data_IF_044731614747
#
_entry.id   IF_044731614747
#
_cell.length_a   1.000
_cell.length_b   1.000
_cell.length_c   1.000
_cell.angle_alpha   90.00
_cell.angle_beta   90.00
_cell.angle_gamma   90.00
#
_symmetry.space_group_name_H-M   'P 1'
#
loop_
_entity.id
_entity.type
_entity.pdbx_description
1 polymer ?
#
# COMPACT_ATOMS: atom_id res chain seq x y z
N UNK A 1 5.55 7.87 -15.91
CA UNK A 1 3.93 6.87 -15.98
C UNK A 1 4.04 5.96 -14.58
N UNK A 2 3.60 5.91 -13.80
CA UNK A 2 3.20 4.99 -12.45
C UNK A 2 2.79 4.17 -13.07
N UNK A 3 3.46 2.42 -12.58
CA UNK A 3 3.65 1.41 -13.08
C UNK A 3 2.28 0.61 -12.19
N UNK A 4 1.84 1.58 -10.68
CA UNK A 4 0.84 0.91 -10.23
C UNK A 4 -0.43 1.88 -9.71
N UNK A 5 -1.37 1.37 -9.60
CA UNK A 5 -2.60 2.38 -9.37
C UNK A 5 -3.31 1.79 -7.62
N UNK A 6 -3.97 3.11 -7.15
CA UNK A 6 -4.85 2.35 -6.50
C UNK A 6 -6.08 3.02 -6.35
N UNK A 7 -7.04 2.10 -6.09
CA UNK A 7 -8.78 2.76 -5.68
C UNK A 7 -9.22 2.27 -4.94
N UNK A 8 -9.46 3.58 -3.61
CA UNK A 8 -10.22 3.46 -2.67
C UNK A 8 -12.13 3.67 -3.02
N UNK A 9 -12.53 2.63 -2.10
CA UNK A 9 -14.00 2.50 -2.64
C UNK A 9 -14.77 3.66 -2.83
N UNK A 10 -15.58 4.33 -3.34
CA UNK A 10 -15.89 5.69 -3.04
C UNK A 10 -15.17 6.80 -3.84
N UNK A 11 -13.76 6.58 -4.48
CA UNK A 11 -12.94 8.05 -4.54
C UNK A 11 -12.34 7.82 -6.39
N UNK A 12 -12.10 8.91 -6.28
CA UNK A 12 -11.04 8.59 -8.13
C UNK A 12 -9.85 7.49 -7.76
N UNK A 13 -9.38 6.87 -8.72
CA UNK A 13 -7.91 6.21 -8.71
C UNK A 13 -6.75 7.59 -8.36
N UNK A 14 -5.89 6.66 -7.78
CA UNK A 14 -4.64 7.65 -7.50
C UNK A 14 -3.84 6.47 -7.83
N UNK A 15 -2.73 7.72 -8.92
CA UNK A 15 -1.71 6.96 -9.31
C UNK A 15 -0.27 8.05 -8.82
N UNK A 16 -0.71 8.88 -7.81
CA UNK A 16 0.33 9.56 -7.72
C UNK A 16 1.63 8.62 -6.20
N UNK A 17 1.89 7.92 -6.71
CA UNK A 17 3.00 6.76 -6.02
C UNK A 17 4.07 7.59 -5.56
N UNK A 18 4.66 8.00 -4.73
CA UNK A 18 6.15 8.09 -4.41
C UNK A 18 6.74 7.48 -4.16
N UNK A 19 8.08 7.60 -5.03
CA UNK A 19 9.15 6.38 -5.07
C UNK A 19 9.91 6.55 -3.81
N UNK A 20 9.95 5.85 -2.79
CA UNK A 20 11.27 6.13 -2.03
C UNK A 20 12.24 5.24 -1.90
N UNK A 21 12.11 4.21 -2.76
CA UNK A 21 13.42 3.25 -3.08
C UNK A 21 13.38 2.69 -4.43
N UNK A 22 14.01 2.26 -4.91
CA UNK A 22 14.15 1.33 -6.40
C UNK A 22 13.08 0.25 -6.35
N UNK A 23 12.66 -0.35 -5.37
CA UNK A 23 11.53 -1.23 -5.55
C UNK A 23 10.79 -0.83 -4.17
N UNK A 24 10.01 0.15 -3.79
CA UNK A 24 9.42 0.98 -3.01
C UNK A 24 8.70 1.65 -3.19
N UNK A 25 7.06 1.87 -2.88
CA UNK A 25 6.29 3.07 -3.44
C UNK A 25 5.76 3.40 -2.41
N UNK A 26 5.08 4.30 -1.93
CA UNK A 26 4.57 4.95 -1.28
C UNK A 26 3.29 5.93 -1.90
N UNK A 27 2.15 5.61 -1.24
CA UNK A 27 0.94 6.31 -1.80
C UNK A 27 0.31 7.00 0.03
N UNK A 28 0.10 8.53 -0.02
CA UNK A 28 -0.54 8.61 1.01
C UNK A 28 -2.04 8.92 0.72
N UNK A 29 -3.15 7.99 1.46
CA UNK A 29 -4.48 8.51 1.43
C UNK A 29 -5.38 8.82 2.45
N UNK A 30 -6.32 10.35 1.88
CA UNK A 30 -6.44 10.99 3.07
C UNK A 30 -7.46 10.79 3.20
N UNK A 31 -8.21 10.83 4.25
CA UNK A 31 -10.21 10.59 5.03
C UNK A 31 -9.23 9.20 5.51
N UNK A 32 -8.70 8.72 5.72
CA UNK A 32 -8.92 7.24 5.89
C UNK A 32 -9.70 6.20 6.82
N UNK A 33 -10.49 7.02 7.79
CA UNK A 33 -11.49 6.47 8.54
C UNK A 33 -12.66 5.61 7.62
N UNK A 34 -12.78 6.53 6.59
CA UNK A 34 -13.69 6.03 5.13
C UNK A 34 -13.45 4.86 4.43
N UNK A 35 -12.38 4.11 4.80
CA UNK A 35 -12.04 3.41 3.53
C UNK A 35 -11.93 1.86 4.70
N UNK A 36 -13.25 1.22 3.08
CA UNK A 36 -13.42 0.07 3.92
C UNK A 36 -12.95 -1.22 2.82
N UNK A 37 -12.62 -0.77 1.11
CA UNK A 37 -11.61 -1.98 0.34
C UNK A 37 -10.73 -1.23 -0.15
N UNK A 38 -9.65 -1.78 -0.43
CA UNK A 38 -8.79 -0.89 -1.60
C UNK A 38 -8.34 -1.72 -2.52
N UNK A 39 -8.39 -1.61 -3.63
CA UNK A 39 -7.84 -1.97 -4.62
C UNK A 39 -6.60 -1.64 -4.88
N UNK A 40 -5.75 -2.56 -5.62
CA UNK A 40 -4.14 -2.01 -6.08
C UNK A 40 -4.01 -3.14 -7.28
N UNK A 41 -3.82 -2.50 -8.42
CA UNK A 41 -3.36 -2.98 -9.42
C UNK A 41 -2.70 -2.44 -10.11
N UNK A 42 -1.82 -3.18 -11.19
CA UNK A 42 -0.66 -2.73 -12.30
C UNK A 42 -1.16 -1.80 -13.29
N UNK A 43 -1.05 -0.72 -13.68
CA UNK A 43 -1.60 -0.18 -15.05
C UNK A 43 -1.02 -0.67 -16.03
N UNK A 44 0.10 -2.04 -16.23
CA UNK A 44 -0.08 -1.92 -17.52
C UNK A 44 1.01 -1.42 -18.25
N UNK A 45 1.33 -0.41 -17.73
CA UNK A 45 2.79 -0.05 -18.64
C UNK A 45 4.16 -0.34 -18.72
N UNK A 46 4.40 -0.93 -17.61
CA UNK A 46 5.46 -1.98 -17.48
C UNK A 46 5.16 -3.35 -16.74
N UNK A 47 5.67 -4.28 -16.89
CA UNK A 47 5.57 -5.44 -16.22
C UNK A 47 6.24 -5.86 -15.15
N UNK A 48 6.42 -6.23 -14.16
CA UNK A 48 7.40 -6.76 -13.25
C UNK A 48 8.35 -7.75 -13.41
N UNK A 49 9.68 -6.91 -13.57
CA UNK A 49 10.92 -8.21 -13.98
C UNK A 49 10.90 -9.84 -13.57
N UNK A 50 11.68 -10.45 -14.13
CA UNK A 50 10.82 -11.71 -14.10
C UNK A 50 11.39 -12.32 -12.31
N UNK A 51 10.30 -12.92 -11.92
CA UNK A 51 10.76 -13.36 -10.56
C UNK A 51 10.32 -12.73 -9.38
N UNK A 52 9.97 -11.41 -9.74
CA UNK A 52 9.62 -10.32 -8.89
C UNK A 52 8.01 -10.33 -8.51
N UNK A 53 7.53 -10.15 -7.43
CA UNK A 53 6.64 -9.58 -7.18
C UNK A 53 6.13 -8.33 -6.62
N UNK A 54 5.67 -7.58 -6.06
CA UNK A 54 4.79 -6.24 -5.39
C UNK A 54 4.37 -7.07 -4.23
N UNK A 55 4.98 -6.78 -2.89
CA UNK A 55 3.92 -6.55 -1.52
C UNK A 55 3.13 -5.52 -1.17
N UNK A 56 2.15 -5.60 -0.57
CA UNK A 56 1.32 -4.80 -0.42
C UNK A 56 1.22 -4.34 1.08
N UNK A 57 1.73 -3.40 1.76
CA UNK A 57 1.74 -3.16 2.85
C UNK A 57 0.77 -1.74 3.35
N UNK A 58 -0.09 -1.58 4.61
CA UNK A 58 -0.88 -0.64 5.04
C UNK A 58 -0.37 -0.36 6.58
N UNK A 59 -0.22 1.13 7.02
CA UNK A 59 0.20 1.58 7.91
C UNK A 59 -1.14 2.48 8.57
N UNK A 60 -1.80 2.50 9.78
CA UNK A 60 -2.22 3.17 10.46
C UNK A 60 -1.81 4.56 11.39
N UNK A 61 -1.36 5.58 11.55
CA UNK A 61 -1.11 6.79 12.28
C UNK A 61 -2.26 6.13 13.47
N UNK A 62 -1.78 5.63 14.32
CA UNK A 62 -2.22 5.60 16.00
C UNK A 62 -1.41 6.15 16.74
N UNK A 63 -1.56 6.77 17.65
CA UNK A 63 -1.07 8.25 18.62
C UNK A 63 -0.03 7.26 19.14
N UNK A 64 -0.16 6.09 19.40
CA UNK A 64 0.35 4.63 20.32
C UNK A 64 1.14 4.19 19.78
N UNK A 65 1.40 3.95 18.32
CA UNK A 65 1.68 3.25 17.25
C UNK A 65 2.75 3.88 16.09
N UNK A 66 3.49 4.54 16.40
CA UNK A 66 4.66 4.67 15.47
C UNK A 66 4.87 4.11 14.29
N UNK A 67 4.26 3.35 13.31
CA UNK A 67 4.93 1.99 12.63
C UNK A 67 4.61 0.41 12.62
N UNK A 68 2.86 0.75 13.05
CA UNK A 68 2.28 -0.68 12.60
C UNK A 68 1.89 -1.14 11.26
N UNK A 69 2.92 -1.62 10.31
CA UNK A 69 2.56 -1.64 9.01
C UNK A 69 2.14 -3.25 9.11
N UNK A 70 1.50 -3.54 8.57
CA UNK A 70 0.02 -4.87 7.74
C UNK A 70 0.41 -5.11 6.77
N UNK A 71 0.80 -6.57 6.35
CA UNK A 71 0.78 -6.80 5.03
C UNK A 71 -0.25 -7.01 4.28
N UNK A 72 -1.28 -6.61 3.55
CA UNK A 72 -2.51 -7.11 2.92
C UNK A 72 -2.54 -7.90 2.33
N UNK A 73 -0.84 -8.29 1.28
CA UNK A 73 -1.27 -9.12 0.42
C UNK A 73 -0.07 -8.95 -0.83
N UNK A 74 0.07 -8.99 -1.93
CA UNK A 74 0.82 -9.25 -2.84
C UNK A 74 0.07 -9.45 -4.23
N UNK A 75 0.82 -8.77 -5.23
CA UNK A 75 0.39 -8.46 -6.59
C UNK A 75 1.78 -8.87 -7.48
N UNK A 76 1.25 -9.59 -8.58
CA UNK A 76 2.26 -10.41 -9.48
C UNK A 76 2.29 -9.95 -11.04
N UNK A 77 2.98 -10.16 -12.09
CA UNK A 77 2.77 -10.53 -13.23
C UNK A 77 1.24 -11.36 -13.53
N UNK A 78 1.38 -12.82 -13.29
CA UNK A 78 0.12 -13.37 -12.67
C UNK A 78 -1.42 -13.00 -12.13
N UNK A 79 -1.20 -12.04 -11.38
CA UNK A 79 -1.91 -11.81 -11.12
C UNK A 79 -1.62 -10.00 -10.71
N UNK A 80 -2.32 -9.27 -11.52
CA UNK A 80 -1.95 -8.01 -12.05
C UNK A 80 -2.59 -6.88 -11.05
N UNK A 81 -3.92 -7.22 -10.07
CA UNK A 81 -4.85 -6.64 -9.71
C UNK A 81 -5.33 -7.28 -8.38
N UNK A 82 -5.10 -6.64 -6.66
CA UNK A 82 -5.67 -7.39 -5.73
C UNK A 82 -6.33 -6.67 -5.20
N UNK A 83 -7.87 -6.95 -4.69
CA UNK A 83 -8.58 -6.09 -3.54
C UNK A 83 -8.73 -6.39 -2.17
N UNK A 84 -8.49 -5.35 -0.97
CA UNK A 84 -8.10 -6.03 0.60
C UNK A 84 -9.01 -5.26 1.30
N UNK A 85 -9.65 -5.59 1.98
CA UNK A 85 -10.91 -5.78 2.89
C UNK A 85 -9.89 -4.71 4.04
N UNK A 86 -10.19 -3.71 4.14
CA UNK A 86 -9.78 -3.01 5.51
C UNK A 86 -10.94 -2.75 6.66
N UNK A 87 -11.13 -4.10 7.40
CA UNK A 87 -11.78 -3.75 8.53
C UNK A 87 -11.01 -3.85 9.80
N UNK A 88 -11.52 -3.23 10.33
CA UNK A 88 -11.11 -2.55 11.92
C UNK A 88 -10.87 -3.31 12.82
N UNK A 89 -10.35 -4.90 12.58
CA UNK A 89 -10.42 -5.90 13.65
C UNK A 89 -9.36 -6.38 13.54
N UNK A 90 -8.85 -6.13 15.41
CA UNK A 90 -7.96 -6.14 16.41
C UNK A 90 -6.73 -7.11 16.26
N UNK A 91 -5.94 -6.92 15.87
CA UNK A 91 -4.58 -7.25 16.77
C UNK A 91 -3.34 -6.90 16.18
N UNK A 92 -2.43 -5.78 16.57
CA UNK A 92 -0.94 -5.85 16.15
C UNK A 92 -0.24 -7.23 15.97
N UNK A 93 0.08 -7.79 15.10
CA UNK A 93 1.40 -8.33 15.14
C UNK A 93 2.58 -7.20 14.60
N UNK A 94 2.96 -7.21 15.92
CA UNK A 94 4.20 -6.02 15.90
C UNK A 94 4.84 -6.77 14.94
N UNK A 95 5.52 -5.76 14.14
CA UNK A 95 6.52 -5.84 13.30
C UNK A 95 6.86 -4.52 12.89
N UNK A 96 7.73 -3.62 14.19
CA UNK A 96 8.18 -2.46 14.27
C UNK A 96 8.99 -1.79 13.13
N UNK A 97 8.45 -1.25 11.72
CA UNK A 97 9.21 -0.27 10.88
C UNK A 97 9.18 1.17 11.55
N UNK A 98 10.75 1.23 12.00
CA UNK A 98 10.31 2.67 12.28
C UNK A 98 10.68 3.24 10.98
N UNK A 99 9.63 4.60 10.57
CA UNK A 99 10.48 5.32 9.90
C UNK A 99 10.35 6.77 9.99
N UNK A 100 11.32 7.64 9.86
CA UNK A 100 11.41 8.74 10.10
C UNK A 100 10.51 10.12 9.77
N UNK A 101 9.91 9.64 8.20
CA UNK A 101 9.10 10.87 8.26
C UNK A 101 7.57 11.41 8.23
N UNK A 102 6.66 12.24 8.79
CA UNK A 102 5.83 13.04 8.45
C UNK A 102 4.63 11.85 9.65
N UNK A 103 3.87 12.62 10.12
CA UNK A 103 2.98 11.99 10.43
C UNK A 103 1.05 11.83 9.84
N UNK A 104 1.22 11.28 8.23
CA UNK A 104 0.42 10.78 7.61
C UNK A 104 0.31 9.85 7.09
N UNK A 105 -0.86 8.83 6.68
CA UNK A 105 -1.29 7.81 6.31
C UNK A 105 -0.12 7.04 5.49
N UNK A 106 1.23 6.73 5.55
CA UNK A 106 1.76 5.94 4.65
C UNK A 106 1.31 4.68 3.95
N UNK A 107 0.93 4.53 2.72
CA UNK A 107 1.07 3.01 1.79
C UNK A 107 2.03 2.19 1.57
N UNK A 108 2.69 1.43 2.30
CA UNK A 108 4.13 0.60 1.46
C UNK A 108 3.79 -0.55 1.12
N UNK A 109 4.31 -0.32 -0.39
CA UNK A 109 4.44 -1.28 -1.60
C UNK A 109 5.68 -1.60 -1.60
N UNK A 110 6.01 -2.53 -0.97
CA UNK A 110 7.88 -2.92 -1.06
C UNK A 110 7.95 -4.11 -2.39
N UNK A 111 8.32 -4.03 -3.12
CA UNK A 111 8.61 -5.18 -4.52
C UNK A 111 9.28 -5.96 -3.12
N UNK A 112 8.80 -7.41 -3.46
CA UNK A 112 9.77 -8.83 -3.07
C UNK A 112 9.87 -9.66 -4.39
#
# INVERSE_FOLDING_TARGET
MSIFGAIVTGRLVQTDFQNVDQTKFLINIPDPDSINHIVVFLTGTQPFPEGFGGSVYFCWPSPDAVGNWQLLGFISNAKPSAIFRISKHKKARRCAVVVPFSPQRCFWLSLV
#
